data_IF_179758467626
#
_entry.id   IF_179758467626
#
_cell.length_a   1.000
_cell.length_b   1.000
_cell.length_c   1.000
_cell.angle_alpha   90.00
_cell.angle_beta   90.00
_cell.angle_gamma   90.00
#
_symmetry.space_group_name_H-M   'P 1'
#
loop_
_entity.id
_entity.type
_entity.pdbx_description
1 polymer ?
#
# COMPACT_ATOMS: atom_id res chain seq x y z
N UNK A 1 -0.66 8.11 -4.77
CA UNK A 1 -1.00 8.16 -3.65
C UNK A 1 -2.28 7.86 -4.09
N UNK A 2 -2.88 6.56 -3.74
CA UNK A 2 -4.50 6.32 -4.17
C UNK A 2 -5.09 5.60 -2.59
N UNK A 3 -5.97 6.26 -1.99
CA UNK A 3 -6.48 5.56 -1.25
C UNK A 3 -8.09 4.88 -1.70
N UNK A 4 -8.29 3.57 -0.97
CA UNK A 4 -9.01 2.59 -1.55
C UNK A 4 -10.04 1.56 -0.27
N UNK A 5 -11.39 2.04 -0.68
CA UNK A 5 -12.19 1.68 0.39
C UNK A 5 -12.46 0.22 0.33
N UNK A 6 -12.70 -0.78 1.39
CA UNK A 6 -12.85 -1.80 2.10
C UNK A 6 -14.37 -1.91 2.70
N UNK A 7 -15.16 -2.17 2.01
CA UNK A 7 -16.96 -1.67 2.82
C UNK A 7 -16.80 -3.40 3.42
N UNK A 8 -17.37 -3.24 4.75
CA UNK A 8 -17.52 -4.57 5.25
C UNK A 8 -18.54 -4.18 6.44
N UNK A 9 -20.09 -5.36 5.68
CA UNK A 9 -21.40 -4.86 6.10
C UNK A 9 -21.36 -5.87 7.53
N UNK A 10 -22.21 -4.94 8.19
CA UNK A 10 -22.50 -5.83 9.51
C UNK A 10 -21.51 -5.36 10.86
N UNK A 11 -21.52 -3.85 10.96
CA UNK A 11 -20.33 -3.43 12.40
C UNK A 11 -21.28 -2.83 13.31
N UNK A 12 -21.06 -2.66 14.70
CA UNK A 12 -22.05 -2.17 15.15
C UNK A 12 -21.39 -0.75 15.73
N UNK A 13 -22.07 0.56 15.92
CA UNK A 13 -21.58 1.77 16.47
C UNK A 13 -20.42 1.79 16.93
N UNK A 14 -20.33 0.77 18.30
CA UNK A 14 -19.21 1.09 18.96
C UNK A 14 -17.52 -0.06 18.40
N UNK A 15 -17.98 -0.30 17.46
CA UNK A 15 -16.73 -0.87 17.41
C UNK A 15 -15.86 -0.16 16.15
N UNK A 16 -15.13 0.89 16.65
CA UNK A 16 -14.58 2.19 15.93
C UNK A 16 -13.64 1.53 14.96
N UNK A 17 -12.69 0.42 15.94
CA UNK A 17 -11.91 -0.82 14.59
C UNK A 17 -12.39 -1.76 14.40
N UNK A 18 -13.35 -1.58 14.06
CA UNK A 18 -14.20 -3.13 13.32
C UNK A 18 -15.24 -2.45 12.35
N UNK A 19 -14.84 -2.72 10.97
CA UNK A 19 -15.80 -1.93 9.68
C UNK A 19 -14.89 -1.74 8.73
N UNK A 20 -15.68 -0.67 8.32
CA UNK A 20 -15.31 0.01 6.96
C UNK A 20 -13.24 0.72 7.17
N UNK A 21 -12.66 -0.27 6.45
CA UNK A 21 -11.62 0.50 6.42
C UNK A 21 -10.81 0.73 5.16
N UNK A 22 -9.78 1.42 5.12
CA UNK A 22 -9.15 1.90 4.06
C UNK A 22 -7.32 1.37 3.71
N UNK A 23 -7.13 1.48 2.92
CA UNK A 23 -5.53 0.82 2.85
C UNK A 23 -4.91 1.97 1.73
N UNK A 24 -4.18 2.64 2.56
CA UNK A 24 -3.55 3.60 1.58
C UNK A 24 -2.14 3.32 0.86
N UNK A 25 -2.11 3.46 -0.27
CA UNK A 25 0.02 3.12 -0.93
C UNK A 25 0.40 4.44 -1.08
N UNK A 26 1.19 4.55 -1.44
CA UNK A 26 2.68 4.75 -2.19
C UNK A 26 3.58 4.46 -3.00
N UNK A 27 3.93 4.36 -3.83
CA UNK A 27 4.25 3.55 -5.23
C UNK A 27 5.28 4.45 -6.04
N UNK A 28 6.40 3.92 -6.13
CA UNK A 28 7.55 4.48 -6.70
C UNK A 28 7.41 4.22 -8.10
N UNK A 29 6.82 4.93 -8.73
CA UNK A 29 7.39 5.17 -10.53
C UNK A 29 7.98 4.29 -11.12
N UNK A 30 9.06 4.82 -11.21
CA UNK A 30 10.34 3.92 -11.61
C UNK A 30 10.28 2.46 -11.87
N UNK A 31 10.07 2.06 -10.08
CA UNK A 31 10.81 0.82 -10.00
C UNK A 31 8.83 -0.35 -9.95
N UNK A 32 7.97 0.26 -9.63
CA UNK A 32 7.12 0.04 -8.84
C UNK A 32 7.19 -0.16 -7.68
N UNK A 33 7.74 -0.36 -6.81
CA UNK A 33 7.89 -0.45 -5.42
C UNK A 33 6.77 0.30 -4.72
N UNK A 34 5.89 -0.41 -3.62
CA UNK A 34 5.28 0.37 -2.51
C UNK A 34 6.34 0.60 -1.94
N UNK A 35 6.30 1.64 -1.43
CA UNK A 35 7.17 2.56 -0.49
C UNK A 35 6.55 2.60 0.87
N UNK A 36 5.12 2.60 1.06
CA UNK A 36 4.42 2.90 2.10
C UNK A 36 3.12 1.95 1.90
N UNK A 37 2.34 1.26 2.74
CA UNK A 37 1.15 1.09 3.30
C UNK A 37 0.77 1.61 4.23
N UNK A 38 -0.92 2.21 4.31
CA UNK A 38 -1.37 2.33 5.69
C UNK A 38 -2.74 1.62 5.71
N UNK A 39 -3.08 1.23 6.94
CA UNK A 39 -4.50 0.89 7.12
C UNK A 39 -5.19 1.73 7.77
N UNK A 40 -6.08 2.58 7.76
CA UNK A 40 -6.90 3.20 8.44
C UNK A 40 -8.07 3.80 7.91
N UNK A 41 -8.69 5.35 8.30
CA UNK A 41 -10.18 5.62 8.07
C UNK A 41 -9.53 6.11 6.60
N UNK A 42 -10.60 6.58 5.98
CA UNK A 42 -10.65 8.18 4.78
C UNK A 42 -10.27 9.29 5.14
N UNK A 43 -9.36 9.62 6.08
CA UNK A 43 -8.67 11.15 6.79
C UNK A 43 -7.44 11.72 6.44
N UNK A 44 -7.83 12.91 6.92
CA UNK A 44 -6.25 13.66 6.22
C UNK A 44 -5.46 13.22 7.30
N UNK A 45 -5.63 12.53 8.72
CA UNK A 45 -4.55 12.24 9.32
C UNK A 45 -3.87 10.27 8.67
N UNK A 46 -4.85 9.71 7.76
CA UNK A 46 -3.73 8.27 7.37
C UNK A 46 -3.48 8.80 6.12
N UNK A 47 -3.38 10.06 5.31
CA UNK A 47 -2.34 10.25 4.47
C UNK A 47 -1.65 10.99 5.18
N UNK A 48 -1.46 11.86 6.01
CA UNK A 48 -0.45 12.32 6.76
C UNK A 48 0.63 10.99 7.00
N UNK A 49 -0.05 9.76 7.46
CA UNK A 49 0.86 8.83 8.29
C UNK A 49 1.64 7.95 7.00
N UNK A 50 0.65 8.17 6.00
CA UNK A 50 1.58 7.48 4.56
C UNK A 50 2.42 8.13 4.14
N UNK A 51 2.33 9.84 3.92
CA UNK A 51 3.33 10.49 3.32
C UNK A 51 4.50 10.45 4.15
N UNK A 52 4.13 10.69 5.46
CA UNK A 52 4.90 10.92 6.52
C UNK A 52 6.14 9.15 6.33
N UNK A 53 5.46 8.51 6.41
CA UNK A 53 5.89 6.62 6.36
C UNK A 53 6.56 6.38 4.90
N UNK A 54 6.54 7.46 3.51
CA UNK A 54 7.26 7.52 2.39
C UNK A 54 8.52 8.49 2.61
N UNK A 55 8.20 9.46 3.01
CA UNK A 55 9.63 10.74 3.28
C UNK A 55 11.30 9.45 3.59
N UNK A 56 11.94 9.78 2.98
CA UNK A 56 13.18 9.28 3.11
C UNK A 56 13.45 8.17 2.30
N UNK A 57 12.46 7.45 1.67
CA UNK A 57 12.55 6.50 1.25
C UNK A 57 12.67 6.45 -0.55
N UNK A 58 12.35 7.92 -0.47
CA UNK A 58 12.57 8.28 -1.46
C UNK A 58 12.93 10.27 -2.27
N UNK A 59 13.79 10.80 -2.79
CA UNK A 59 13.58 12.24 -2.90
C UNK A 59 13.32 12.90 -3.79
N UNK A 60 11.99 11.65 -4.38
CA UNK A 60 10.71 12.12 -5.26
C UNK A 60 10.11 12.98 -4.83
N UNK A 61 9.97 14.33 -5.22
CA UNK A 61 9.18 15.65 -5.10
C UNK A 61 7.80 16.10 -5.31
N UNK A 62 7.52 14.80 -6.31
CA UNK A 62 6.31 14.49 -6.92
C UNK A 62 5.18 13.49 -6.42
N UNK A 63 3.96 13.95 -6.15
CA UNK A 63 3.39 13.02 -6.02
C UNK A 63 1.76 13.13 -7.06
N UNK A 64 1.76 12.07 -7.40
CA UNK A 64 0.43 12.02 -8.47
C UNK A 64 -0.62 11.03 -7.82
N UNK A 65 -2.38 11.45 -8.17
CA UNK A 65 -2.82 11.16 -7.00
C UNK A 65 -4.59 11.36 -8.16
N UNK A 66 -5.55 11.21 -6.91
CA UNK A 66 -6.95 11.85 -7.76
C UNK A 66 -6.90 12.92 -6.95
N UNK A 67 -8.24 14.03 -7.23
CA UNK A 67 -8.58 14.95 -6.56
C UNK A 67 -9.33 15.24 -6.09
N UNK A 68 -9.01 14.65 -4.53
CA UNK A 68 -9.32 14.07 -3.22
C UNK A 68 -8.66 15.87 -2.98
N UNK A 69 -9.10 16.67 -2.03
CA UNK A 69 -8.57 17.63 -1.18
C UNK A 69 -8.29 17.21 -0.34
N UNK A 70 -8.28 16.27 0.66
CA UNK A 70 -7.27 15.91 1.56
C UNK A 70 -5.93 15.68 0.93
N UNK A 71 -5.43 15.85 -0.10
CA UNK A 71 -3.82 16.06 -0.20
C UNK A 71 -3.48 17.40 -0.80
N UNK A 72 -4.21 18.33 -0.62
CA UNK A 72 -3.40 19.65 -0.63
C UNK A 72 -3.71 20.29 0.47
N UNK A 73 -4.28 20.11 1.52
CA UNK A 73 -4.08 20.05 3.39
C UNK A 73 -2.60 19.47 3.74
N UNK A 74 -2.53 17.84 3.47
CA UNK A 74 -1.18 17.27 3.93
C UNK A 74 -0.21 17.10 3.37
N UNK A 75 -0.16 17.46 1.86
CA UNK A 75 1.37 17.28 1.22
C UNK A 75 2.15 18.68 1.91
N UNK A 76 3.23 18.25 2.03
CA UNK A 76 4.33 19.62 2.30
C UNK A 76 4.23 20.50 1.41
N UNK A 77 4.51 21.88 1.66
CA UNK A 77 5.40 22.65 0.72
C UNK A 77 7.09 22.29 0.36
N UNK A 78 6.51 22.34 -1.04
CA UNK A 78 7.48 22.20 -2.08
C UNK A 78 7.44 20.81 -2.75
N UNK A 79 6.27 20.14 -2.68
CA UNK A 79 5.90 18.78 -3.41
C UNK A 79 4.79 19.45 -4.55
N UNK A 80 5.36 18.77 -5.66
CA UNK A 80 4.47 19.33 -6.50
C UNK A 80 3.16 18.12 -6.71
N UNK A 81 2.09 18.47 -6.69
CA UNK A 81 0.74 17.92 -6.50
C UNK A 81 0.57 17.25 -8.24
N UNK A 82 0.02 16.70 -8.89
CA UNK A 82 -0.41 16.42 -10.16
C UNK A 82 -1.42 15.33 -9.61
N UNK A 83 -2.47 15.58 -10.82
CA UNK A 83 -3.87 15.70 -10.74
C UNK A 83 -4.21 15.09 -11.95
N UNK A 84 -4.29 13.80 -11.98
CA UNK A 84 -4.63 13.25 -13.46
C UNK A 84 -4.69 11.36 -13.36
N UNK A 85 -5.29 10.46 -14.26
CA UNK A 85 -5.52 9.70 -14.44
C UNK A 85 -4.09 8.75 -15.20
N UNK A 86 -3.90 9.43 -16.01
CA UNK A 86 -2.36 9.64 -17.06
C UNK A 86 -1.55 8.72 -16.31
N UNK A 87 -1.07 9.09 -15.05
CA UNK A 87 0.09 8.83 -13.88
C UNK A 87 -0.28 8.15 -12.59
N UNK A 88 -1.52 7.68 -13.15
CA UNK A 88 -2.22 6.82 -11.67
C UNK A 88 -2.40 5.54 -12.03
N UNK A 89 -1.69 5.24 -13.50
CA UNK A 89 -2.54 3.43 -14.47
C UNK A 89 -1.91 2.53 -13.45
N UNK A 90 -0.23 2.69 -13.35
CA UNK A 90 0.18 1.61 -12.38
C UNK A 90 0.18 1.46 -11.14
N UNK A 91 -0.32 2.32 -10.07
CA UNK A 91 -0.73 2.49 -9.00
C UNK A 91 -2.20 1.60 -8.85
N UNK A 92 -3.24 1.94 -9.55
CA UNK A 92 -4.29 1.32 -9.91
C UNK A 92 -4.42 -0.37 -10.00
N UNK A 93 -3.21 -1.04 -10.79
CA UNK A 93 -2.93 -2.06 -10.80
C UNK A 93 -2.80 -2.58 -9.83
N UNK A 94 -1.68 -1.80 -9.19
CA UNK A 94 -1.18 -2.51 -7.86
C UNK A 94 -2.30 -2.12 -6.67
N UNK A 95 -2.92 -1.70 -6.50
CA UNK A 95 -4.23 -1.08 -5.41
C UNK A 95 -5.27 -2.43 -6.00
N UNK A 96 -5.28 -2.89 -7.45
CA UNK A 96 -6.38 -4.15 -7.49
C UNK A 96 -5.45 -4.91 -7.07
N UNK A 97 -4.34 -5.80 -7.38
CA UNK A 97 -3.70 -6.61 -6.57
C UNK A 97 -3.68 -6.83 -4.95
N UNK A 98 -3.26 -6.12 -4.98
CA UNK A 98 -3.13 -6.07 -2.88
C UNK A 98 -4.41 -6.07 -2.60
N UNK A 99 -5.45 -5.53 -2.97
CA UNK A 99 -6.87 -5.94 -2.62
C UNK A 99 -7.28 -7.26 -2.72
N UNK A 100 -7.28 -7.87 -3.48
CA UNK A 100 -7.38 -9.33 -4.23
C UNK A 100 -6.81 -9.84 -3.21
N UNK A 101 -4.88 -9.73 -3.26
CA UNK A 101 -4.39 -10.85 -2.17
C UNK A 101 -5.18 -10.73 -0.80
N UNK A 102 -5.16 -9.49 -0.18
CA UNK A 102 -5.30 -9.00 1.20
C UNK A 102 -6.92 -10.24 1.52
N UNK A 103 -7.59 -9.28 0.46
CA UNK A 103 -9.34 -10.01 0.77
C UNK A 103 -9.32 -12.32 0.38
N UNK A 104 -7.81 -12.60 -0.48
CA UNK A 104 -8.00 -14.34 -0.64
C UNK A 104 -7.77 -14.38 0.68
N UNK A 105 -6.61 -13.71 1.69
CA UNK A 105 -6.16 -14.49 2.64
C UNK A 105 -7.05 -14.05 4.07
N UNK A 106 -8.23 -13.83 3.79
CA UNK A 106 -9.58 -14.13 4.82
C UNK A 106 -10.50 -14.79 4.50
N UNK A 107 -10.17 -15.72 3.23
CA UNK A 107 -11.20 -17.32 3.02
C UNK A 107 -11.08 -18.29 3.69
N UNK A 108 -11.25 -18.73 5.06
CA UNK A 108 -11.37 -19.70 5.40
C UNK A 108 -12.63 -19.91 5.98
N UNK A 109 -13.44 -19.67 6.35
CA UNK A 109 -14.62 -19.32 6.23
C UNK A 109 -15.43 -18.14 6.06
N UNK A 110 -16.67 -18.15 5.50
CA UNK A 110 -17.44 -16.99 4.67
C UNK A 110 -17.48 -15.48 5.91
N UNK A 111 -16.40 -15.39 6.07
CA UNK A 111 -16.62 -13.85 7.27
C UNK A 111 -15.00 -13.27 7.13
N UNK A 112 -15.54 -12.05 6.93
CA UNK A 112 -13.92 -11.26 6.75
C UNK A 112 -13.16 -11.30 8.12
N UNK A 113 -11.84 -11.01 8.75
CA UNK A 113 -11.70 -10.86 9.49
C UNK A 113 -11.94 -9.27 9.97
N UNK A 114 -13.08 -8.75 10.82
CA UNK A 114 -13.39 -7.54 11.08
C UNK A 114 -12.14 -6.42 11.74
N UNK A 115 -11.60 -7.15 12.09
CA UNK A 115 -9.86 -6.54 13.09
C UNK A 115 -9.72 -5.56 11.98
N UNK A 116 -8.98 -4.84 12.49
CA UNK A 116 -8.05 -3.58 11.56
C UNK A 116 -6.60 -4.25 11.68
N UNK A 117 -6.26 -4.91 13.06
CA UNK A 117 -4.74 -5.67 13.56
C UNK A 117 -4.60 -6.57 12.33
N UNK A 118 -5.57 -7.38 11.99
CA UNK A 118 -5.73 -8.63 10.77
C UNK A 118 -5.49 -7.94 9.72
N UNK A 119 -6.22 -6.69 9.21
CA UNK A 119 -5.97 -5.76 8.36
C UNK A 119 -4.43 -5.87 7.98
N UNK A 120 -3.68 -4.50 9.04
CA UNK A 120 -2.61 -4.57 9.01
C UNK A 120 -1.34 -5.35 8.82
N UNK A 121 -1.79 -6.43 9.65
CA UNK A 121 -0.82 -7.78 9.12
C UNK A 121 -0.96 -8.43 8.02
N UNK A 122 -2.12 -8.52 7.66
CA UNK A 122 -2.00 -9.43 5.65
C UNK A 122 -1.51 -7.92 4.83
N UNK A 123 -1.79 -6.95 4.91
CA UNK A 123 -1.29 -5.94 4.27
C UNK A 123 0.05 -5.43 4.34
N UNK A 124 1.08 -6.05 5.30
CA UNK A 124 1.69 -5.75 5.63
C UNK A 124 3.01 -7.16 4.61
N UNK A 125 2.22 -8.69 5.22
CA UNK A 125 2.69 -9.19 4.23
C UNK A 125 2.60 -9.76 2.98
N UNK A 126 1.46 -8.88 2.28
CA UNK A 126 0.93 -8.78 0.87
C UNK A 126 2.64 -8.05 0.51
N UNK A 127 2.47 -6.85 0.64
CA UNK A 127 3.45 -5.60 0.40
C UNK A 127 4.68 -5.99 0.12
N UNK A 128 4.91 -7.17 1.39
CA UNK A 128 6.53 -7.67 1.58
C UNK A 128 6.67 -8.76 0.79
N UNK A 129 5.51 -9.59 0.46
CA UNK A 129 5.12 -10.45 -0.85
C UNK A 129 5.63 -9.71 -2.31
N UNK A 130 5.00 -8.66 -2.22
CA UNK A 130 4.93 -7.76 -3.60
C UNK A 130 6.04 -7.58 -3.99
N UNK A 131 6.74 -6.82 -3.22
CA UNK A 131 7.99 -6.09 -2.96
C UNK A 131 8.74 -7.14 -3.14
N UNK A 132 9.49 -8.04 -2.39
CA UNK A 132 10.36 -8.47 -2.41
C UNK A 132 10.19 -10.18 -3.30
N UNK A 133 9.24 -10.83 -3.41
CA UNK A 133 9.62 -12.03 -3.82
C UNK A 133 8.61 -12.06 -5.31
N UNK A 134 7.54 -11.69 -5.66
CA UNK A 134 6.33 -11.65 -5.98
C UNK A 134 7.57 -11.13 -8.11
N UNK A 135 7.93 -12.10 -8.85
CA UNK A 135 8.27 -11.45 -9.96
C UNK A 135 7.21 -11.12 -11.18
N UNK A 136 7.48 -10.11 -11.62
CA UNK A 136 7.36 -9.67 -13.02
C UNK A 136 7.13 -10.55 -13.83
N UNK A 137 5.77 -10.98 -14.81
CA UNK A 137 5.52 -12.17 -15.85
C UNK A 137 6.21 -11.99 -17.07
N UNK A 138 6.74 -10.52 -17.29
CA UNK A 138 7.19 -10.44 -18.50
C UNK A 138 8.53 -9.37 -18.25
N UNK A 139 9.13 -9.06 -16.87
CA UNK A 139 10.34 -8.69 -16.23
C UNK A 139 11.17 -9.80 -15.90
N UNK A 140 10.67 -10.59 -14.73
CA UNK A 140 11.20 -11.84 -14.06
C UNK A 140 12.08 -11.29 -13.28
N UNK A 141 11.95 -9.59 -13.11
CA UNK A 141 12.38 -9.12 -11.86
C UNK A 141 11.12 -8.95 -10.92
N UNK A 142 11.65 -8.20 -9.47
CA UNK A 142 10.61 -8.32 -8.63
C UNK A 142 10.61 -6.34 -8.28
N UNK A 143 9.85 -6.15 -7.66
CA UNK A 143 9.76 -4.54 -7.29
C UNK A 143 11.36 -3.90 -6.75
N UNK A 144 11.35 -4.64 -5.57
CA UNK A 144 13.14 -4.55 -5.14
C UNK A 144 14.19 -4.36 -5.86
N UNK A 145 14.03 -5.62 -6.71
CA UNK A 145 15.71 -5.78 -7.75
C UNK A 145 15.08 -4.62 -8.67
N UNK A 146 14.40 -4.05 -9.30
CA UNK A 146 14.04 -2.60 -9.95
C UNK A 146 14.00 -1.81 -9.14
N UNK A 147 14.24 -1.62 -7.67
CA UNK A 147 14.32 -0.76 -7.37
C UNK A 147 15.87 -0.52 -6.13
N UNK A 148 16.75 -1.51 -7.12
CA UNK A 148 18.24 -1.60 -6.65
C UNK A 148 18.45 -2.03 -4.98
N UNK A 149 17.48 -2.57 -4.54
CA UNK A 149 17.47 -2.65 -3.18
C UNK A 149 18.10 -4.68 -2.85
N UNK A 150 18.41 -5.36 -3.86
CA UNK A 150 18.64 -6.47 -4.37
C UNK A 150 18.74 -6.52 -5.09
N UNK A 151 19.43 -7.89 -5.84
CA UNK A 151 20.16 -7.96 -6.99
C UNK A 151 19.18 -9.40 -7.47
N UNK A 152 18.64 -10.11 -6.63
CA UNK A 152 17.64 -11.30 -6.91
C UNK A 152 16.60 -11.11 -6.44
N UNK A 153 15.30 -12.11 -7.06
CA UNK A 153 14.55 -12.20 -6.25
C UNK A 153 14.75 -13.46 -4.63
N UNK A 154 13.71 -12.64 -4.23
CA UNK A 154 13.71 -13.12 -2.24
C UNK A 154 13.01 -14.18 -2.31
N UNK A 155 12.96 -15.05 -1.59
CA UNK A 155 12.25 -16.29 -0.71
C UNK A 155 11.36 -15.69 0.42
N UNK A 156 10.75 -16.95 1.06
CA UNK A 156 9.95 -16.32 2.45
C UNK A 156 11.12 -16.56 3.50
N UNK A 157 12.51 -17.51 3.22
CA UNK A 157 13.22 -17.63 4.32
C UNK A 157 13.77 -16.23 4.32
N UNK A 158 14.61 -15.72 3.30
CA UNK A 158 15.06 -14.48 3.15
C UNK A 158 14.57 -13.11 4.01
N UNK A 159 13.09 -12.88 3.79
CA UNK A 159 12.23 -12.35 4.91
C UNK A 159 12.30 -12.68 6.34
N UNK A 160 12.31 -14.09 6.55
CA UNK A 160 12.69 -14.64 7.85
C UNK A 160 13.44 -13.75 8.35
N UNK A 161 15.11 -14.13 7.59
CA UNK A 161 16.11 -14.01 8.16
C UNK A 161 16.56 -12.68 8.48
N UNK A 162 16.42 -11.66 6.98
CA UNK A 162 16.36 -10.04 7.39
C UNK A 162 14.98 -9.34 7.85
N UNK A 163 14.32 -9.62 8.73
CA UNK A 163 13.29 -8.87 9.41
C UNK A 163 13.34 -7.33 9.58
N UNK A 164 14.45 -6.92 9.59
CA UNK A 164 14.42 -5.53 9.90
C UNK A 164 13.79 -4.44 8.92
N UNK A 165 13.19 -5.52 8.01
CA UNK A 165 12.38 -4.93 6.12
C UNK A 165 11.26 -5.34 6.53
N UNK A 166 10.53 -4.96 7.22
CA UNK A 166 9.13 -4.88 8.09
C UNK A 166 8.52 -4.13 8.49
#
# INVERSE_FOLDING_TARGET
MVICAKKQKQCFAKELEVGDCWIGLSLANSSGLILAARVGKHTDELIEELVVSTQGKTDCQQWNSDDWGGYERVLPPGVLHYIGKDKTQRLERTNGIVRQQTSRWHRRQNKFGKLWDMTKVTTRLVVSYFNWIWQHSRFKTTAAWRAELTNRPWTWHDIVTYPTIL
#
